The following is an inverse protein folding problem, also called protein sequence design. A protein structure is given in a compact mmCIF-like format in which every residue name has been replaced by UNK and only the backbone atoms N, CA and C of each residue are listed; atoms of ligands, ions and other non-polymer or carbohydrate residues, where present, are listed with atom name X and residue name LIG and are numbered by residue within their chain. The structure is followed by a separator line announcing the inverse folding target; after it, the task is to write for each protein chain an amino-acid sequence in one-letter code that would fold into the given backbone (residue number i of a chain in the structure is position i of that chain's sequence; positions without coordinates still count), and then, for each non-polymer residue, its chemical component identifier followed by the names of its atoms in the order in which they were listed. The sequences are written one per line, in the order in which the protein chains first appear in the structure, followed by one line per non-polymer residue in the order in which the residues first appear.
data_IF_863762857256
#
_entry.id   IF_863762857256
#
_cell.length_a   1.000
_cell.length_b   1.000
_cell.length_c   1.000
_cell.angle_alpha   90.00
_cell.angle_beta   90.00
_cell.angle_gamma   90.00
#
_symmetry.space_group_name_H-M   'P 1'
#
loop_
_entity.id
_entity.type
_entity.pdbx_description
1 polymer ?
#
# COMPACT_ATOMS: atom_id res chain seq x y z
N UNK A 1 11.12 47.73 22.48
CA UNK A 1 10.23 47.15 21.56
C UNK A 1 8.96 47.63 22.02
N UNK A 2 7.56 47.92 21.25
CA UNK A 2 6.26 48.41 21.51
C UNK A 2 5.58 46.98 21.81
N UNK A 3 4.78 46.76 22.88
CA UNK A 3 4.06 45.72 23.39
C UNK A 3 3.18 45.18 22.16
N UNK A 4 2.42 45.98 21.13
CA UNK A 4 2.00 45.95 19.90
C UNK A 4 2.67 45.65 18.87
N UNK A 5 4.19 45.54 18.65
CA UNK A 5 5.43 44.86 17.87
C UNK A 5 5.54 43.73 18.26
N UNK A 6 5.60 43.32 19.40
CA UNK A 6 5.97 42.22 19.90
C UNK A 6 4.84 41.30 19.36
N UNK A 7 3.34 41.57 19.90
CA UNK A 7 2.16 40.95 19.76
C UNK A 7 1.71 40.57 18.51
N UNK A 8 2.33 41.46 17.29
CA UNK A 8 2.09 41.45 15.88
C UNK A 8 2.97 40.31 15.25
N UNK A 9 5.14 40.13 15.92
CA UNK A 9 5.15 38.96 15.72
C UNK A 9 5.51 37.77 15.94
N UNK A 10 4.54 37.72 17.68
CA UNK A 10 4.08 36.18 17.85
C UNK A 10 2.58 35.93 17.48
N UNK A 11 1.53 36.69 16.92
CA UNK A 11 0.61 36.10 15.97
C UNK A 11 0.74 35.84 14.79
N UNK A 12 1.72 36.43 14.39
CA UNK A 12 2.32 36.00 12.76
C UNK A 12 2.40 34.62 13.03
N UNK A 13 3.92 34.63 14.09
CA UNK A 13 4.41 33.27 13.88
C UNK A 13 3.54 32.08 14.57
N UNK A 14 2.44 32.29 14.98
CA UNK A 14 1.41 31.51 15.27
C UNK A 14 0.52 31.25 14.30
N UNK A 15 0.31 32.31 13.31
CA UNK A 15 -0.46 31.95 12.31
C UNK A 15 0.37 31.23 11.36
N UNK A 16 1.80 31.21 11.02
CA UNK A 16 2.65 30.62 10.57
C UNK A 16 2.24 29.05 11.25
N UNK A 17 2.88 28.63 12.11
CA UNK A 17 2.63 27.42 12.97
C UNK A 17 1.92 26.72 12.29
N UNK A 18 0.33 27.82 12.93
CA UNK A 18 -1.13 27.16 12.31
C UNK A 18 -1.35 26.65 10.74
N UNK A 19 -1.12 27.68 10.00
CA UNK A 19 -0.86 27.22 8.74
C UNK A 19 0.20 25.42 8.29
N UNK A 20 1.36 25.72 8.75
CA UNK A 20 2.24 24.92 8.14
C UNK A 20 1.73 23.15 9.09
N UNK A 21 0.69 23.86 9.91
CA UNK A 21 0.29 22.24 10.69
C UNK A 21 -0.98 21.83 9.62
N UNK A 22 -1.75 22.81 9.13
CA UNK A 22 -3.03 22.62 8.53
C UNK A 22 -2.40 22.04 7.26
N UNK A 23 -1.35 22.81 6.36
CA UNK A 23 -0.92 22.26 5.13
C UNK A 23 -0.18 20.41 5.42
N UNK A 24 0.34 20.52 6.35
CA UNK A 24 1.28 19.13 6.69
C UNK A 24 -0.25 17.98 7.13
N UNK A 25 -1.43 18.26 7.65
CA UNK A 25 -2.35 17.49 7.97
C UNK A 25 -3.20 16.99 6.76
N UNK A 26 -3.15 18.28 5.92
CA UNK A 26 -4.15 17.83 4.70
C UNK A 26 -2.86 17.25 3.24
N UNK A 27 -1.74 16.97 3.66
CA UNK A 27 -0.66 16.70 2.44
C UNK A 27 -0.54 15.22 3.40
N UNK A 28 -1.37 14.76 4.76
CA UNK A 28 -1.07 12.96 4.92
C UNK A 28 -1.73 12.19 4.08
N UNK A 29 -3.01 12.52 3.66
CA UNK A 29 -3.60 11.27 2.91
C UNK A 29 -3.08 11.11 1.53
N UNK A 30 -1.88 12.31 0.74
CA UNK A 30 -1.26 12.23 -0.71
C UNK A 30 -0.10 11.33 -0.52
N UNK A 31 0.63 11.34 0.87
CA UNK A 31 2.10 10.91 1.25
C UNK A 31 2.48 9.81 0.31
N UNK A 32 1.08 8.76 0.67
CA UNK A 32 1.36 7.63 0.32
C UNK A 32 1.54 7.70 -1.23
N UNK A 33 0.28 7.99 -2.61
CA UNK A 33 1.00 8.28 -3.43
C UNK A 33 2.18 9.01 -4.20
N UNK A 34 3.17 10.07 -3.19
CA UNK A 34 4.08 9.93 -3.34
C UNK A 34 5.14 9.35 -2.85
N UNK A 35 5.32 8.97 -1.89
CA UNK A 35 6.20 7.92 -1.58
C UNK A 35 6.11 6.58 -2.36
N UNK A 36 5.10 5.54 -2.52
CA UNK A 36 4.72 5.04 -3.73
C UNK A 36 5.51 5.44 -5.29
N UNK A 37 5.16 6.83 -5.98
CA UNK A 37 5.90 7.22 -7.02
C UNK A 37 7.39 7.56 -7.11
N UNK A 38 8.00 7.46 -5.75
CA UNK A 38 9.39 7.44 -5.06
C UNK A 38 9.84 6.15 -5.18
N UNK A 39 9.12 5.43 -5.24
CA UNK A 39 9.54 3.60 -4.65
C UNK A 39 9.25 3.54 -6.67
N UNK A 40 8.47 3.09 -6.92
CA UNK A 40 8.15 3.40 -8.74
C UNK A 40 9.23 3.66 -9.30
N UNK A 41 9.44 4.98 -9.13
CA UNK A 41 10.72 5.42 -9.93
C UNK A 41 12.02 5.13 -9.69
N UNK A 42 12.10 4.63 -8.39
CA UNK A 42 13.57 4.10 -8.27
C UNK A 42 13.82 3.01 -9.01
N UNK A 43 12.85 1.50 -9.10
CA UNK A 43 12.42 0.64 -9.59
C UNK A 43 12.79 0.86 -10.93
N UNK A 44 12.15 1.71 -11.78
CA UNK A 44 12.11 1.94 -13.39
C UNK A 44 13.09 2.91 -13.41
N UNK A 45 13.62 4.13 -13.11
CA UNK A 45 14.76 4.79 -13.20
C UNK A 45 16.06 4.09 -14.16
N UNK A 46 16.56 2.80 -13.99
CA UNK A 46 17.14 2.09 -14.84
C UNK A 46 16.82 1.55 -16.59
N UNK A 47 15.05 1.85 -16.32
CA UNK A 47 14.43 0.98 -17.53
C UNK A 47 14.00 2.99 -18.21
N UNK A 48 14.00 3.59 -17.80
CA UNK A 48 13.88 5.09 -18.19
C UNK A 48 15.25 5.33 -19.11
N UNK A 49 16.57 5.63 -18.64
CA UNK A 49 17.59 5.92 -18.95
C UNK A 49 18.03 4.36 -19.77
N UNK A 50 17.37 3.34 -19.82
CA UNK A 50 17.85 2.29 -21.23
C UNK A 50 17.09 3.14 -22.27
N UNK A 51 15.58 3.70 -22.28
CA UNK A 51 14.53 3.66 -23.73
C UNK A 51 15.46 4.96 -24.00
N UNK A 52 15.77 5.75 -23.03
CA UNK A 52 16.56 7.39 -23.47
C UNK A 52 17.84 7.29 -24.49
N UNK A 53 18.71 6.62 -23.69
CA UNK A 53 20.14 6.91 -23.61
C UNK A 53 20.44 5.34 -25.10
N UNK A 54 19.96 4.47 -25.19
CA UNK A 54 19.80 2.82 -25.43
C UNK A 54 19.01 3.13 -27.03
N UNK A 55 17.47 3.27 -26.90
CA UNK A 55 17.12 3.33 -27.87
C UNK A 55 16.51 4.87 -28.61
N UNK A 56 17.18 5.75 -28.27
CA UNK A 56 17.03 7.11 -28.47
C UNK A 56 15.42 7.60 -28.46
N UNK A 57 14.80 7.12 -27.55
CA UNK A 57 12.99 7.75 -28.01
C UNK A 57 13.25 8.88 -26.80
N UNK A 58 12.52 10.08 -27.15
CA UNK A 58 12.09 11.17 -26.71
C UNK A 58 11.58 11.06 -25.43
N UNK A 59 11.85 11.64 -24.45
CA UNK A 59 11.54 11.45 -22.88
C UNK A 59 10.55 11.35 -22.66
N UNK A 60 9.56 12.18 -23.41
CA UNK A 60 8.05 12.58 -22.83
C UNK A 60 7.72 11.43 -23.21
N UNK A 61 8.07 10.09 -24.65
CA UNK A 61 6.81 9.27 -24.84
C UNK A 61 7.88 8.35 -24.49
N UNK A 62 9.02 8.06 -23.94
CA UNK A 62 9.56 6.91 -22.49
C UNK A 62 8.97 6.97 -21.16
N UNK A 63 8.59 8.12 -20.96
CA UNK A 63 7.70 8.42 -19.71
C UNK A 63 6.65 7.59 -19.38
N UNK A 64 5.64 8.02 -21.01
CA UNK A 64 4.13 7.63 -20.90
C UNK A 64 3.99 6.07 -21.18
N UNK A 65 5.43 5.65 -21.82
CA UNK A 65 5.30 4.28 -22.06
C UNK A 65 5.44 3.35 -20.70
N UNK A 66 6.14 4.20 -19.99
CA UNK A 66 6.49 3.41 -18.50
C UNK A 66 5.32 3.83 -17.77
N UNK A 67 4.67 4.92 -17.51
CA UNK A 67 3.62 5.01 -17.16
C UNK A 67 2.42 3.69 -17.45
N UNK A 68 2.02 3.69 -18.72
CA UNK A 68 1.59 2.61 -19.56
C UNK A 68 1.59 1.56 -18.55
N UNK A 69 3.44 0.81 -18.66
CA UNK A 69 3.41 -0.19 -18.12
C UNK A 69 3.80 -0.69 -16.52
N UNK A 70 3.26 0.63 -16.08
CA UNK A 70 3.25 0.71 -14.17
C UNK A 70 1.77 0.64 -14.04
N UNK A 71 1.02 0.95 -15.00
CA UNK A 71 -0.61 0.57 -14.70
C UNK A 71 -0.93 -0.05 -15.35
N UNK A 72 -0.06 -1.21 -16.31
CA UNK A 72 -0.82 -2.66 -16.92
C UNK A 72 0.14 -3.53 -15.73
N UNK A 73 1.08 -3.27 -15.32
CA UNK A 73 1.71 -4.47 -14.85
C UNK A 73 1.81 -4.79 -13.08
N UNK A 74 1.49 -2.97 -12.36
CA UNK A 74 1.64 -2.65 -10.69
C UNK A 74 -0.17 -2.61 -10.55
N UNK A 75 -0.42 -1.72 -11.29
CA UNK A 75 -2.17 -0.82 -10.64
C UNK A 75 -2.74 -2.11 -11.10
N UNK A 76 -3.19 -2.46 -11.91
CA UNK A 76 -4.29 -3.23 -12.66
C UNK A 76 -4.21 -4.47 -11.58
N UNK A 77 -2.89 -5.32 -11.71
CA UNK A 77 -3.38 -6.86 -10.54
C UNK A 77 -3.70 -5.90 -9.39
N UNK A 78 -3.20 -5.45 -8.17
CA UNK A 78 -3.49 -4.61 -7.17
C UNK A 78 -4.42 -4.13 -7.42
N UNK A 79 -5.45 -3.29 -8.21
CA UNK A 79 -6.97 -3.15 -8.30
C UNK A 79 -7.49 -4.17 -8.68
N UNK A 80 -7.20 -5.38 -9.38
CA UNK A 80 -8.26 -6.37 -9.05
C UNK A 80 -8.33 -7.24 -8.38
N UNK A 81 -7.34 -7.17 -7.40
CA UNK A 81 -7.00 -7.72 -6.16
C UNK A 81 -7.80 -7.00 -5.06
N UNK A 82 -8.41 -5.80 -4.73
CA UNK A 82 -8.86 -5.06 -3.99
C UNK A 82 -9.88 -5.02 -4.14
N UNK A 83 -10.33 -5.33 -5.69
CA UNK A 83 -11.51 -5.31 -6.13
C UNK A 83 -12.30 -6.96 -5.50
N UNK A 84 -11.99 -7.92 -5.85
CA UNK A 84 -12.03 -9.63 -5.99
C UNK A 84 -12.48 -9.24 -4.02
N UNK A 85 -11.38 -9.05 -3.48
CA UNK A 85 -11.49 -8.75 -1.72
C UNK A 85 -13.14 -8.39 -1.40
N UNK A 86 -13.58 -6.74 -2.16
CA UNK A 86 -14.57 -5.88 -2.01
C UNK A 86 -15.57 -6.84 -2.19
N UNK A 87 -15.24 -7.27 -3.37
CA UNK A 87 -16.73 -8.57 -3.78
C UNK A 87 -17.05 -9.29 -2.94
N UNK A 88 -16.24 -10.32 -2.14
CA UNK A 88 -15.93 -11.10 -0.94
C UNK A 88 -16.88 -10.58 -0.12
N UNK A 89 -16.18 -9.36 0.11
CA UNK A 89 -16.92 -8.60 1.62
C UNK A 89 -18.60 -8.08 1.51
N UNK A 90 -18.69 -7.80 0.07
CA UNK A 90 -20.19 -7.91 -0.35
C UNK A 90 -20.97 -8.97 -0.04
N UNK A 91 -20.62 -9.93 -0.75
CA UNK A 91 -21.35 -11.31 -1.19
C UNK A 91 -21.62 -11.60 0.70
N UNK A 92 -20.74 -11.67 1.50
CA UNK A 92 -20.76 -11.50 2.91
C UNK A 92 -21.79 -10.47 3.58
N UNK A 93 -21.76 -9.49 3.20
CA UNK A 93 -22.76 -8.74 3.78
C UNK A 93 -24.52 -8.54 3.48
N UNK A 94 -24.53 -9.05 2.17
CA UNK A 94 -25.67 -9.37 1.31
C UNK A 94 -26.59 -10.71 1.65
N UNK A 95 -25.84 -11.17 2.49
CA UNK A 95 -26.17 -13.21 2.95
C UNK A 95 -25.27 -13.41 4.24
N UNK A 96 -25.88 -12.71 5.23
CA UNK A 96 -25.62 -13.56 6.69
C UNK A 96 -25.24 -14.32 6.53
N UNK A 97 -26.26 -15.63 6.13
CA UNK A 97 -26.66 -17.03 6.48
C UNK A 97 -25.28 -17.77 5.45
N UNK A 98 -24.16 -16.94 4.36
CA UNK A 98 -23.28 -17.70 3.99
C UNK A 98 -22.29 -17.85 4.21
N UNK A 99 -21.87 -16.92 6.11
CA UNK A 99 -20.93 -16.95 6.96
C UNK A 99 -21.11 -17.50 8.08
N UNK A 100 -22.91 -17.60 8.01
CA UNK A 100 -23.32 -18.16 9.42
C UNK A 100 -22.77 -19.66 9.72
N UNK A 101 -23.25 -20.31 8.55
CA UNK A 101 -23.17 -21.93 8.50
C UNK A 101 -21.71 -22.55 8.93
N UNK A 102 -20.67 -21.92 8.45
CA UNK A 102 -19.37 -22.64 8.40
C UNK A 102 -19.06 -21.82 9.77
N UNK A 103 -19.47 -20.98 10.49
CA UNK A 103 -18.54 -20.30 11.75
C UNK A 103 -19.40 -21.09 12.68
N UNK A 104 -20.79 -21.46 12.49
CA UNK A 104 -21.52 -22.39 13.86
C UNK A 104 -21.16 -23.52 13.61
N UNK A 105 -20.89 -24.09 12.41
CA UNK A 105 -20.12 -25.43 12.29
C UNK A 105 -19.03 -25.70 13.22
N UNK A 106 -17.76 -25.01 12.67
CA UNK A 106 -16.30 -24.52 13.43
C UNK A 106 -16.92 -24.40 15.02
N UNK A 107 -17.99 -23.55 14.61
CA UNK A 107 -18.21 -23.46 16.80
C UNK A 107 -18.53 -24.28 17.74
N UNK A 108 -19.63 -25.09 16.84
CA UNK A 108 -20.04 -26.53 17.51
C UNK A 108 -18.86 -27.75 17.61
N UNK A 109 -18.05 -27.71 16.37
CA UNK A 109 -16.60 -28.33 16.46
C UNK A 109 -16.13 -28.32 17.98
N UNK A 110 -15.60 -27.27 18.03
CA UNK A 110 -14.59 -26.62 19.31
C UNK A 110 -15.79 -26.90 20.38
N UNK A 111 -16.67 -26.33 20.52
CA UNK A 111 -17.80 -26.63 21.59
C UNK A 111 -18.10 -28.37 21.99
N UNK A 112 -18.41 -28.95 21.18
CA UNK A 112 -17.71 -30.43 21.38
C UNK A 112 -17.10 -31.27 21.71
N UNK A 113 -15.30 -30.37 21.34
CA UNK A 113 -14.12 -31.14 21.65
C UNK A 113 -13.87 -30.37 22.98
N UNK A 114 -14.27 -29.28 23.57
CA UNK A 114 -13.79 -28.51 24.35
C UNK A 114 -14.52 -28.08 25.19
N UNK A 115 -16.33 -28.26 25.32
CA UNK A 115 -16.84 -27.89 26.25
C UNK A 115 -16.89 -26.13 26.48
N UNK A 116 -16.62 -25.14 25.85
CA UNK A 116 -16.51 -24.04 26.09
C UNK A 116 -17.56 -23.38 24.76
N UNK A 117 -18.61 -22.44 25.47
CA UNK A 117 -19.56 -22.05 24.67
C UNK A 117 -19.02 -20.80 23.98
N UNK A 118 -18.23 -20.68 22.59
CA UNK A 118 -17.69 -19.55 22.41
C UNK A 118 -18.60 -18.93 21.41
N UNK A 119 -20.19 -19.63 21.08
CA UNK A 119 -20.97 -18.45 21.04
C UNK A 119 -22.10 -18.10 21.96
N UNK A 120 -21.86 -17.59 23.15
CA UNK A 120 -22.00 -16.45 23.69
C UNK A 120 -22.98 -15.71 22.80
N UNK A 121 -24.21 -15.08 22.67
CA UNK A 121 -24.92 -14.01 21.95
C UNK A 121 -24.14 -12.92 21.92
N UNK A 122 -23.44 -12.35 22.98
CA UNK A 122 -22.46 -11.29 23.15
C UNK A 122 -21.73 -11.61 22.49
N UNK A 123 -20.57 -12.50 21.91
CA UNK A 123 -19.62 -12.74 21.24
C UNK A 123 -19.87 -12.51 19.77
N UNK A 124 -20.91 -13.05 19.32
CA UNK A 124 -21.68 -13.30 18.18
C UNK A 124 -21.53 -11.61 17.40
N UNK A 125 -22.60 -11.09 18.39
CA UNK A 125 -22.82 -9.21 18.22
C UNK A 125 -21.72 -8.55 18.26
N UNK A 126 -20.50 -9.06 18.90
CA UNK A 126 -19.43 -8.09 18.43
C UNK A 126 -18.42 -8.38 17.10
N UNK A 127 -18.68 -10.11 16.70
CA UNK A 127 -18.19 -9.80 15.50
C UNK A 127 -19.25 -9.61 14.16
N UNK A 128 -20.54 -9.33 14.63
CA UNK A 128 -21.78 -8.65 13.24
C UNK A 128 -21.20 -7.38 13.25
N UNK A 129 -21.04 -6.30 14.60
CA UNK A 129 -20.88 -5.16 14.88
C UNK A 129 -19.30 -4.62 13.80
N UNK A 130 -18.51 -5.58 13.26
CA UNK A 130 -16.88 -5.39 13.37
C UNK A 130 -17.42 -5.78 11.61
N UNK A 131 -17.96 -6.52 10.77
CA UNK A 131 -18.21 -6.77 9.83
C UNK A 131 -18.82 -5.39 8.97
N UNK A 132 -20.20 -4.77 9.14
CA UNK A 132 -19.73 -3.79 8.63
C UNK A 132 -19.05 -2.41 8.93
N UNK A 133 -18.29 -2.37 9.75
CA UNK A 133 -17.07 -1.63 9.74
C UNK A 133 -15.63 -1.81 8.91
N UNK A 134 -15.45 -3.12 9.43
CA UNK A 134 -15.00 -3.69 7.84
C UNK A 134 -14.83 -3.49 6.53
N UNK A 135 -16.43 -3.36 6.03
CA UNK A 135 -16.93 -2.87 4.88
C UNK A 135 -16.70 -1.35 4.16
N UNK A 136 -17.27 -0.66 5.48
CA UNK A 136 -16.81 0.78 5.33
C UNK A 136 -15.64 1.20 5.09
N UNK A 137 -14.82 0.22 5.95
CA UNK A 137 -13.16 1.08 6.01
C UNK A 137 -12.79 0.58 4.20
N UNK A 138 -13.26 -0.46 4.40
CA UNK A 138 -12.74 -1.34 2.67
C UNK A 138 -13.03 -0.02 1.63
N UNK A 139 -14.61 0.36 1.73
CA UNK A 139 -15.20 1.43 0.74
C UNK A 139 -14.62 2.90 0.77
N UNK A 140 -13.85 3.27 2.08
CA UNK A 140 -13.30 4.44 2.21
C UNK A 140 -11.91 4.28 1.30
N UNK A 141 -11.40 3.27 1.35
CA UNK A 141 -9.80 3.11 1.03
C UNK A 141 -9.80 3.11 -0.49
N UNK A 142 -11.22 2.38 -1.37
CA UNK A 142 -10.84 2.52 -2.89
C UNK A 142 -10.76 4.05 -3.02
N UNK A 143 -11.93 5.14 -2.46
CA UNK A 143 -11.68 6.55 -2.81
C UNK A 143 -10.16 6.51 -2.67
N UNK A 144 -9.97 6.40 -1.47
CA UNK A 144 -8.48 6.98 -0.81
C UNK A 144 -7.34 6.07 -2.06
N UNK A 145 -7.50 5.30 -2.66
CA UNK A 145 -6.94 4.10 -3.39
C UNK A 145 -6.76 5.27 -4.62
N UNK A 146 -7.85 5.55 -5.28
CA UNK A 146 -7.70 6.36 -6.68
C UNK A 146 -7.02 7.63 -6.38
N UNK A 147 -7.48 8.39 -5.13
CA UNK A 147 -6.28 9.60 -5.33
C UNK A 147 -5.05 8.99 -5.49
N UNK A 148 -4.78 8.43 -4.74
CA UNK A 148 -3.74 7.88 -3.84
C UNK A 148 -2.58 7.87 -5.36
N UNK A 149 -3.71 6.68 -5.91
CA UNK A 149 -3.21 6.55 -7.83
C UNK A 149 -2.95 7.70 -8.25
N UNK A 150 -3.78 8.68 -8.58
CA UNK A 150 -3.85 9.61 -9.27
C UNK A 150 -2.18 10.78 -8.99
N UNK A 151 -2.36 10.56 -7.48
CA UNK A 151 -1.22 11.46 -7.32
C UNK A 151 0.28 10.65 -7.76
N UNK A 152 0.24 9.03 -7.51
CA UNK A 152 1.11 8.24 -7.96
C UNK A 152 1.52 8.87 -9.27
N UNK A 153 0.87 8.89 -10.10
CA UNK A 153 1.15 8.67 -11.57
C UNK A 153 1.30 9.92 -11.92
N UNK A 154 0.91 11.30 -11.54
CA UNK A 154 1.33 12.32 -11.36
C UNK A 154 2.67 12.68 -11.03
N UNK A 155 2.84 12.15 -9.98
CA UNK A 155 4.39 12.47 -9.34
C UNK A 155 5.20 11.93 -10.38
N UNK A 156 5.42 10.53 -10.53
CA UNK A 156 5.70 9.56 -10.86
C UNK A 156 6.40 10.23 -12.68
N UNK A 157 5.38 10.81 -13.49
CA UNK A 157 5.68 11.37 -14.80
C UNK A 157 6.69 12.65 -14.82
N UNK A 158 6.12 13.59 -13.54
CA UNK A 158 7.86 14.46 -13.18
C UNK A 158 8.63 14.23 -13.40
N UNK A 159 8.64 12.58 -11.80
CA UNK A 159 10.14 12.52 -11.52
C UNK A 159 10.65 11.78 -12.66
N UNK A 160 10.45 10.91 -13.84
CA UNK A 160 10.75 10.58 -14.74
C UNK A 160 11.05 11.21 -16.06
N UNK A 161 10.61 12.51 -15.91
CA UNK A 161 10.80 13.85 -17.30
C UNK A 161 11.97 14.32 -16.99
N UNK A 162 11.92 14.80 -14.84
CA UNK A 162 13.46 15.34 -14.56
C UNK A 162 14.48 14.57 -14.53
N UNK A 163 14.10 13.46 -14.15
CA UNK A 163 15.34 12.37 -14.61
C UNK A 163 16.63 12.93 -13.49
N UNK A 164 18.09 12.90 -14.26
CA UNK A 164 19.13 13.31 -13.10
C UNK A 164 19.19 15.05 -13.40
N UNK A 165 18.31 15.67 -13.05
CA UNK A 165 18.23 17.27 -13.27
C UNK A 165 17.50 16.94 -11.69
N UNK A 166 16.40 16.22 -11.52
CA UNK A 166 15.95 16.71 -10.35
C UNK A 166 16.83 15.62 -8.80
N UNK A 167 17.57 14.66 -9.68
CA UNK A 167 18.20 13.99 -8.13
C UNK A 167 19.45 14.66 -8.05
N UNK A 168 20.00 15.26 -9.25
CA UNK A 168 21.39 16.80 -8.85
C UNK A 168 20.20 17.41 -8.04
N UNK A 169 19.69 18.25 -8.59
CA UNK A 169 18.85 19.22 -7.47
C UNK A 169 18.62 18.13 -6.11
N UNK A 170 17.74 17.44 -5.58
CA UNK A 170 17.86 16.52 -4.45
C UNK A 170 19.48 16.25 -3.77
N UNK A 171 20.22 15.94 -4.41
CA UNK A 171 21.65 15.85 -3.99
C UNK A 171 22.17 17.07 -3.62
N UNK A 172 22.22 18.36 -4.24
CA UNK A 172 22.70 19.51 -3.70
C UNK A 172 21.97 20.54 -2.18
N UNK A 173 20.75 20.08 -2.07
CA UNK A 173 19.86 20.22 -1.17
C UNK A 173 20.38 19.74 0.18
N UNK A 174 21.05 18.11 0.23
CA UNK A 174 21.98 17.10 1.12
C UNK A 174 23.17 18.28 1.58
N UNK A 175 23.01 18.49 3.02
CA UNK A 175 24.05 19.36 3.76
C UNK A 175 25.04 17.84 4.03
N UNK A 176 25.45 17.30 2.87
CA UNK A 176 26.40 16.46 3.52
C UNK A 176 27.59 16.03 2.49
N UNK A 177 28.86 15.71 3.25
CA UNK A 177 30.03 15.34 2.14
C UNK A 177 29.75 14.94 1.18
N UNK A 178 30.33 14.67 -0.22
CA UNK A 178 30.53 14.29 -1.23
C UNK A 178 30.49 12.91 -1.21
N UNK A 179 31.21 11.95 -0.47
CA UNK A 179 31.54 11.08 -0.38
C UNK A 179 30.31 10.19 0.62
N UNK A 180 30.07 10.44 1.87
CA UNK A 180 28.89 10.35 2.59
C UNK A 180 27.60 10.17 1.80
N UNK A 181 27.24 11.49 1.02
CA UNK A 181 26.24 11.92 -0.03
C UNK A 181 25.58 10.75 -0.34
N UNK A 182 26.65 10.05 -1.95
CA UNK A 182 26.66 9.39 -2.61
C UNK A 182 26.19 7.91 -1.86
N UNK A 183 26.97 7.26 -0.59
CA UNK A 183 26.98 6.06 0.37
C UNK A 183 25.60 5.79 0.83
N UNK A 184 25.09 7.25 1.32
CA UNK A 184 23.54 7.57 1.81
C UNK A 184 22.56 7.22 0.74
N UNK A 185 22.94 8.18 -0.65
CA UNK A 185 21.98 7.65 -1.71
C UNK A 185 22.16 6.55 -1.87
N UNK A 186 23.60 5.62 -2.53
CA UNK A 186 23.25 4.19 -2.88
C UNK A 186 22.75 3.19 -2.03
N UNK A 187 22.36 3.22 -0.34
CA UNK A 187 21.84 2.70 0.30
C UNK A 187 20.43 2.92 0.62
N UNK A 188 20.33 4.68 0.10
CA UNK A 188 18.54 4.21 0.09
C UNK A 188 18.21 3.61 -1.01
N UNK A 189 18.76 3.82 -2.52
CA UNK A 189 18.20 3.49 -3.35
C UNK A 189 18.40 1.29 -3.06
N UNK A 190 19.13 0.91 -3.07
CA UNK A 190 19.20 -0.77 -2.22
C UNK A 190 18.35 -0.61 -1.58
N UNK A 191 18.13 -0.28 -0.15
CA UNK A 191 16.85 -0.58 0.63
C UNK A 191 15.42 -0.24 -0.03
N UNK A 192 15.17 0.59 -0.51
CA UNK A 192 13.78 1.04 -1.69
C UNK A 192 13.74 0.00 -2.64
N UNK A 193 14.96 -0.48 -3.47
CA UNK A 193 14.50 -1.20 -4.74
C UNK A 193 14.77 -3.04 -3.79
N UNK A 194 15.31 -3.41 -2.79
CA UNK A 194 15.23 -4.37 -2.34
C UNK A 194 14.01 -4.57 -1.40
N UNK A 195 12.75 -3.89 -0.80
CA UNK A 195 11.98 -4.00 -0.30
C UNK A 195 10.79 -3.83 -1.43
N UNK A 196 10.82 -3.09 -2.90
CA UNK A 196 9.64 -3.04 -3.47
C UNK A 196 9.82 -4.13 -4.74
N UNK A 197 11.04 -5.42 -4.34
CA UNK A 197 10.82 -6.29 -5.32
C UNK A 197 10.92 -7.53 -4.01
N UNK A 198 11.40 -7.26 -2.92
CA UNK A 198 11.23 -8.35 -1.98
C UNK A 198 9.96 -8.82 -1.81
N UNK A 199 9.00 -7.89 -1.28
CA UNK A 199 7.91 -8.23 -0.46
C UNK A 199 7.15 -8.69 -1.58
N UNK A 200 6.94 -8.20 -2.80
CA UNK A 200 6.02 -9.18 -3.47
C UNK A 200 6.47 -10.44 -3.70
N UNK A 201 7.95 -10.68 -4.31
CA UNK A 201 8.13 -12.03 -4.32
C UNK A 201 8.04 -13.05 -3.48
N UNK A 202 8.10 -12.52 -2.00
CA UNK A 202 8.16 -13.29 -0.96
C UNK A 202 6.76 -13.65 -0.65
N UNK A 203 5.46 -12.68 -1.28
CA UNK A 203 4.41 -12.80 -1.10
C UNK A 203 3.61 -13.80 -2.50
N UNK A 204 4.13 -14.28 -3.46
CA UNK A 204 3.99 -14.71 -4.98
C UNK A 204 4.25 -16.22 -4.03
N UNK A 205 5.67 -16.44 -3.57
CA UNK A 205 6.57 -17.66 -3.36
C UNK A 205 5.46 -18.41 -1.88
N UNK A 206 5.44 -17.84 -0.83
CA UNK A 206 4.50 -17.90 -0.12
C UNK A 206 2.88 -18.50 -0.03
N UNK A 207 2.31 -17.48 -1.05
CA UNK A 207 1.04 -17.80 -1.18
C UNK A 207 0.98 -19.10 -2.61
N UNK A 208 2.36 -19.03 -3.46
CA UNK A 208 2.28 -20.40 -3.95
C UNK A 208 2.39 -21.52 -3.14
N UNK A 209 3.19 -21.62 -1.98
CA UNK A 209 3.83 -23.18 -1.40
C UNK A 209 2.38 -23.31 -0.11
N UNK A 210 1.14 -22.10 0.16
CA UNK A 210 0.12 -22.09 0.59
C UNK A 210 -1.20 -22.72 0.18
N UNK A 211 -0.96 -22.46 -1.69
CA UNK A 211 -1.85 -23.31 -2.59
C UNK A 211 -1.72 -24.29 -2.48
N UNK A 212 -0.50 -24.81 -2.50
CA UNK A 212 0.32 -26.41 -2.50
C UNK A 212 -0.27 -27.01 -1.57
N UNK A 213 0.04 -26.82 -0.67
CA UNK A 213 -0.67 -26.82 1.10
C UNK A 213 -2.07 -27.45 0.89
N UNK A 214 -2.83 -26.23 0.66
CA UNK A 214 -4.31 -26.42 0.67
C UNK A 214 -4.62 -27.39 -0.55
N UNK A 215 -4.19 -27.60 -1.15
CA UNK A 215 -5.08 -28.95 -2.43
C UNK A 215 -4.18 -30.07 -1.88
N UNK A 216 -2.75 -30.22 -1.24
CA UNK A 216 -2.39 -31.49 -0.88
C UNK A 216 -3.64 -31.78 0.17
N UNK A 217 -4.30 -31.24 1.28
CA UNK A 217 -5.01 -30.95 2.65
C UNK A 217 -6.37 -31.22 1.83
N UNK A 218 -7.02 -31.03 0.43
CA UNK A 218 -8.27 -30.80 0.35
C UNK A 218 -9.09 -29.80 1.26
N UNK A 219 -8.06 -28.95 1.19
CA UNK A 219 -9.11 -27.41 1.45
C UNK A 219 -9.67 -27.09 0.51
N UNK A 220 -11.27 -26.78 1.11
CA UNK A 220 -12.29 -25.69 0.33
C UNK A 220 -11.71 -24.41 -0.57
N UNK A 221 -11.75 -24.16 -1.77
CA UNK A 221 -11.22 -23.58 -3.00
C UNK A 221 -9.70 -23.45 -2.16
N UNK A 222 -8.72 -23.67 -2.86
CA UNK A 222 -7.22 -23.57 -2.51
C UNK A 222 -6.84 -22.50 -2.90
N UNK A 223 -7.14 -22.31 -4.32
CA UNK A 223 -6.44 -20.93 -4.88
C UNK A 223 -6.78 -19.81 -4.32
N UNK A 224 -8.15 -19.63 -4.01
CA UNK A 224 -8.53 -18.38 -2.95
C UNK A 224 -7.83 -18.45 -1.73
N UNK A 225 -7.64 -19.23 -0.92
CA UNK A 225 -6.86 -19.34 -0.14
C UNK A 225 -5.50 -18.91 -0.19
N UNK A 226 -5.13 -19.40 -1.11
CA UNK A 226 -3.38 -19.48 -1.35
C UNK A 226 -3.36 -17.61 -1.82
N UNK A 227 -4.46 -17.01 -2.40
CA UNK A 227 -4.00 -15.90 -2.86
C UNK A 227 -4.55 -14.78 -1.48
N UNK A 228 -5.17 -15.04 -1.02
CA UNK A 228 -5.40 -14.81 0.98
C UNK A 228 -4.40 -14.77 1.57
N UNK A 229 -3.42 -16.19 1.66
CA UNK A 229 -1.94 -15.70 1.95
C UNK A 229 -0.97 -15.10 1.39
N UNK A 230 -1.25 -14.64 -0.31
CA UNK A 230 -0.16 -13.82 -0.54
C UNK A 230 -0.38 -12.15 -0.28
N UNK A 231 -1.36 -11.95 0.33
CA UNK A 231 -1.69 -10.55 0.66
C UNK A 231 -1.67 -10.73 2.37
N UNK A 232 -1.70 -11.90 3.34
CA UNK A 232 -1.17 -11.68 4.28
C UNK A 232 0.07 -11.53 4.98
N UNK A 233 0.78 -12.54 4.20
CA UNK A 233 2.26 -12.09 3.91
C UNK A 233 2.83 -10.57 3.70
N UNK A 234 2.48 -9.72 3.11
CA UNK A 234 2.22 -8.52 3.47
C UNK A 234 2.22 -7.19 4.39
N UNK A 235 1.45 -8.05 4.74
CA UNK A 235 0.96 -7.42 6.54
C UNK A 235 2.24 -7.93 7.56
N UNK A 236 2.73 -6.91 8.17
CA UNK A 236 3.99 -7.16 9.21
C UNK A 236 3.11 -7.54 10.32
N UNK A 237 4.25 -8.38 10.83
CA UNK A 237 3.52 -8.81 12.65
C UNK A 237 2.87 -10.20 12.52
N UNK A 238 1.94 -10.42 11.74
CA UNK A 238 0.71 -11.32 11.03
C UNK A 238 0.85 -12.25 10.51
N UNK A 239 1.39 -11.97 9.52
CA UNK A 239 1.51 -12.70 8.15
C UNK A 239 0.91 -13.66 7.68
N UNK A 240 1.27 -14.96 7.05
CA UNK A 240 0.07 -15.92 6.94
C UNK A 240 -0.64 -16.69 8.33
N UNK A 241 0.54 -16.74 9.67
CA UNK A 241 -0.32 -16.72 10.76
C UNK A 241 -2.02 -16.20 10.79
N UNK A 242 -2.48 -15.68 9.72
CA UNK A 242 -3.90 -15.23 10.08
C UNK A 242 -5.05 -16.45 9.17
N UNK A 243 -4.02 -17.10 8.56
CA UNK A 243 -4.85 -17.77 7.40
C UNK A 243 -4.23 -19.59 7.67
#
# INVERSE_FOLDING_TARGET
MSLKEQYWKYSLIVIILLLGVLIFLKITPFLGGILGAMTVYILLREHMIYLTDRKHIRRSIAAILILIETILCFLIPLALIIWMFVNKFQDANLNPRSIIDPVTNVANLIQEKTGYNLLSKANINSIFALLPRIGQVLMGSITSFAINVLVLLFVLYFMLIGGKKMENYVNDLLPFNRRNKKDILREFHMVVKSNAIGVPLLAIIQGAAATIGYMIFGAPAPVLWGVVSCFATIIPVIGTAIV
#
